data_IF_283538591128
#
_entry.id   IF_283538591128
#
_cell.length_a   1.000
_cell.length_b   1.000
_cell.length_c   1.000
_cell.angle_alpha   90.00
_cell.angle_beta   90.00
_cell.angle_gamma   90.00
#
_symmetry.space_group_name_H-M   'P 1'
#
loop_
_entity.id
_entity.type
_entity.pdbx_description
1 polymer ?
#
# COMPACT_ATOMS: atom_id res chain seq x y z
N UNK A 1 -2.24 -10.48 6.58
CA UNK A 1 -3.51 -11.00 6.23
C UNK A 1 -4.14 -11.03 4.72
N UNK A 2 -4.15 -11.02 3.50
CA UNK A 2 -4.73 -11.02 2.45
C UNK A 2 -4.13 -12.28 2.06
N UNK A 3 -2.52 -12.20 2.33
CA UNK A 3 -1.78 -13.71 1.63
C UNK A 3 -2.21 -14.69 2.80
N UNK A 4 -1.77 -14.37 4.58
CA UNK A 4 -2.51 -15.68 5.24
C UNK A 4 -3.53 -15.87 5.15
N UNK A 5 -4.61 -15.45 4.50
CA UNK A 5 -5.86 -16.32 4.20
C UNK A 5 -6.39 -16.63 2.99
N UNK A 6 -5.11 -16.31 2.36
CA UNK A 6 -5.25 -17.16 0.44
C UNK A 6 -6.05 -16.29 -0.05
N UNK A 7 -6.34 -14.66 -0.45
CA UNK A 7 -7.37 -14.00 -0.71
C UNK A 7 -6.71 -12.76 -1.63
N UNK A 8 -5.58 -13.46 -2.13
CA UNK A 8 -4.54 -12.28 -2.90
C UNK A 8 -5.47 -11.61 -4.20
N UNK A 9 -6.38 -12.89 -4.81
CA UNK A 9 -7.22 -12.71 -5.55
C UNK A 9 -8.58 -11.56 -5.36
N UNK A 10 -8.32 -10.78 -4.34
CA UNK A 10 -9.15 -9.89 -4.14
C UNK A 10 -8.62 -8.86 -3.44
N UNK A 11 -7.64 -8.32 -3.44
CA UNK A 11 -6.73 -7.53 -2.92
C UNK A 11 -6.82 -6.41 -3.67
N UNK A 12 -6.86 -6.20 -5.07
CA UNK A 12 -7.40 -5.09 -6.15
C UNK A 12 -8.38 -4.68 -5.82
N UNK A 13 -9.50 -5.57 -5.75
CA UNK A 13 -11.23 -5.55 -5.76
C UNK A 13 -10.94 -4.32 -4.71
N UNK A 14 -10.56 -4.53 -3.50
CA UNK A 14 -10.99 -4.14 -1.70
C UNK A 14 -10.10 -3.00 -1.80
N UNK A 15 -8.74 -2.47 -2.56
CA UNK A 15 -8.03 -1.46 -2.45
C UNK A 15 -8.06 -0.47 -3.16
N UNK A 16 -8.72 -1.02 -4.63
CA UNK A 16 -9.03 -0.46 -5.71
C UNK A 16 -10.16 0.11 -6.65
N UNK A 17 -11.04 -0.72 -6.49
CA UNK A 17 -12.47 -1.23 -7.17
C UNK A 17 -13.44 -0.93 -6.62
N UNK A 18 -14.14 -1.52 -5.34
CA UNK A 18 -14.95 -1.35 -4.10
C UNK A 18 -15.26 0.03 -4.19
N UNK A 19 -14.25 0.92 -3.92
CA UNK A 19 -14.57 2.34 -2.95
C UNK A 19 -15.15 3.25 -4.06
N UNK A 20 -14.98 3.21 -5.42
CA UNK A 20 -15.18 4.12 -6.49
C UNK A 20 -16.84 3.74 -6.50
N UNK A 21 -16.22 2.30 -6.83
CA UNK A 21 -17.89 1.78 -7.44
C UNK A 21 -19.12 1.95 -6.12
N UNK A 22 -18.44 2.27 -4.92
CA UNK A 22 -19.79 1.75 -4.07
C UNK A 22 -20.30 4.05 -4.25
N UNK A 23 -19.25 4.91 -4.40
CA UNK A 23 -19.30 5.84 -4.35
C UNK A 23 -19.94 6.71 -5.66
N UNK A 24 -19.43 6.19 -6.93
CA UNK A 24 -19.90 6.38 -7.89
C UNK A 24 -18.41 7.49 -8.77
N UNK A 25 -17.58 6.87 -8.38
CA UNK A 25 -16.11 7.55 -8.36
C UNK A 25 -15.49 6.59 -10.01
N UNK A 26 -14.76 7.48 -10.27
CA UNK A 26 -13.45 6.83 -11.78
C UNK A 26 -12.44 5.90 -11.06
N UNK A 27 -12.39 4.98 -11.24
CA UNK A 27 -11.47 3.95 -10.81
C UNK A 27 -10.50 5.00 -11.61
N UNK A 28 -9.02 4.90 -10.74
CA UNK A 28 -7.81 4.85 -11.20
C UNK A 28 -7.22 4.46 -12.40
N UNK A 29 -6.38 5.22 -13.16
CA UNK A 29 -5.90 4.26 -14.68
C UNK A 29 -4.77 3.93 -14.71
N UNK A 30 -4.39 4.68 -12.90
CA UNK A 30 -2.75 4.19 -12.75
C UNK A 30 -2.51 2.87 -11.50
N UNK A 31 -1.22 2.63 -11.89
CA UNK A 31 -1.39 1.17 -11.11
C UNK A 31 0.15 1.29 -9.97
N UNK A 32 0.28 0.64 -8.86
CA UNK A 32 1.33 0.52 -7.70
C UNK A 32 1.47 -0.89 -8.02
N UNK A 33 2.96 -1.18 -7.71
CA UNK A 33 3.62 -2.74 -8.06
C UNK A 33 3.95 -2.73 -6.56
N UNK A 34 3.21 -3.72 -5.30
CA UNK A 34 3.92 -4.17 -4.02
C UNK A 34 4.75 -5.41 -4.64
N UNK A 35 6.33 -5.08 -4.01
CA UNK A 35 7.22 -5.92 -3.75
C UNK A 35 7.46 -6.52 -2.86
N UNK A 36 7.52 -7.99 -2.85
CA UNK A 36 7.66 -8.57 -1.49
C UNK A 36 9.21 -8.92 -1.11
N UNK A 37 9.63 -7.85 -0.63
CA UNK A 37 10.89 -7.71 0.46
C UNK A 37 10.99 -7.01 1.77
N UNK A 38 11.43 -7.06 2.20
CA UNK A 38 11.89 -7.07 3.80
C UNK A 38 12.02 -5.21 4.36
N UNK A 39 11.29 -4.88 4.96
CA UNK A 39 11.57 -3.51 5.11
C UNK A 39 11.35 -3.15 7.02
N UNK A 40 11.69 -2.63 7.35
CA UNK A 40 12.08 -1.95 9.14
C UNK A 40 10.49 -0.75 8.36
N UNK A 41 10.25 -0.54 9.05
CA UNK A 41 8.82 -0.07 9.47
C UNK A 41 9.59 1.49 10.43
N UNK A 42 9.67 2.68 10.03
CA UNK A 42 10.28 3.71 11.21
C UNK A 42 9.74 3.86 12.27
N UNK A 43 10.74 3.71 13.33
CA UNK A 43 9.80 4.23 14.42
C UNK A 43 9.71 5.12 14.70
N UNK A 44 9.81 6.18 13.67
CA UNK A 44 8.95 7.37 14.15
C UNK A 44 8.82 8.27 13.12
N UNK A 45 8.13 9.27 12.75
CA UNK A 45 8.10 10.52 11.95
C UNK A 45 7.98 11.95 12.17
N UNK A 46 9.52 12.51 11.88
CA UNK A 46 9.59 13.85 12.83
C UNK A 46 8.81 14.93 11.76
N UNK A 47 8.09 15.70 12.95
CA UNK A 47 6.96 16.54 12.28
C UNK A 47 7.82 17.94 13.03
N UNK A 48 7.08 19.51 12.60
CA UNK A 48 7.48 20.30 13.13
C UNK A 48 6.62 20.42 14.26
N UNK A 49 7.79 20.67 15.79
CA UNK A 49 7.41 20.71 16.83
C UNK A 49 6.78 19.32 17.23
N UNK A 50 6.27 18.19 17.32
CA UNK A 50 5.93 16.75 17.19
C UNK A 50 6.57 15.80 16.58
N UNK A 51 6.22 14.32 16.76
CA UNK A 51 6.77 13.14 16.83
C UNK A 51 5.16 12.33 16.02
N UNK A 52 5.42 11.72 15.06
CA UNK A 52 4.65 10.37 14.93
C UNK A 52 4.74 9.14 14.58
N UNK A 53 4.30 8.48 15.50
CA UNK A 53 4.58 6.74 15.67
C UNK A 53 3.81 6.07 14.38
N UNK A 54 4.42 5.68 13.51
CA UNK A 54 3.64 4.83 12.70
C UNK A 54 2.97 3.86 13.32
N UNK A 55 1.72 3.37 12.76
CA UNK A 55 1.35 1.47 12.93
C UNK A 55 2.46 0.60 12.52
N UNK A 56 3.24 -0.44 13.97
CA UNK A 56 3.69 -1.22 13.85
C UNK A 56 5.28 -0.64 13.93
N UNK A 57 5.43 0.88 14.21
CA UNK A 57 7.25 1.52 14.33
C UNK A 57 7.75 0.20 14.77
N UNK A 58 9.08 -0.17 14.19
CA UNK A 58 10.12 -0.89 14.36
C UNK A 58 9.75 -2.54 13.91
N UNK A 59 8.87 -2.59 13.63
CA UNK A 59 8.56 -4.08 13.14
C UNK A 59 9.11 -4.38 11.66
N UNK A 60 9.50 -5.54 11.22
CA UNK A 60 10.18 -5.73 10.13
C UNK A 60 9.03 -6.62 9.22
N UNK A 61 8.91 -6.11 8.08
CA UNK A 61 7.71 -6.42 7.16
C UNK A 61 8.19 -6.78 5.51
N UNK A 62 7.77 -8.15 5.19
CA UNK A 62 8.35 -8.11 3.59
C UNK A 62 6.82 -7.66 2.99
N UNK A 63 6.56 -6.39 2.84
CA UNK A 63 5.72 -5.83 1.59
C UNK A 63 6.50 -4.70 1.91
N UNK A 64 7.17 -4.06 0.39
CA UNK A 64 7.68 -2.58 0.44
C UNK A 64 7.05 -2.61 -0.96
N UNK A 65 6.42 -1.07 -0.69
CA UNK A 65 5.60 -0.01 -2.08
C UNK A 65 6.81 0.20 -2.88
N UNK A 66 7.25 -0.49 -3.53
CA UNK A 66 8.44 0.41 -5.02
C UNK A 66 7.54 1.42 -5.80
N UNK A 67 7.72 2.49 -5.42
CA UNK A 67 7.26 3.61 -6.03
C UNK A 67 5.81 3.59 -7.48
N UNK A 68 5.01 4.12 -7.98
CA UNK A 68 4.49 4.18 -8.53
C UNK A 68 5.11 4.01 -10.04
N UNK A 69 5.17 2.43 -10.55
CA UNK A 69 6.27 2.97 -12.03
C UNK A 69 4.92 3.24 -13.21
N UNK A 70 5.03 3.95 -13.30
CA UNK A 70 4.08 4.17 -14.42
C UNK A 70 4.78 3.31 -15.88
N UNK A 71 4.19 2.12 -16.01
CA UNK A 71 4.15 1.60 -16.88
C UNK A 71 4.44 2.42 -18.14
N UNK A 72 5.65 2.82 -18.97
CA UNK A 72 5.36 3.61 -20.32
C UNK A 72 4.79 2.33 -21.29
N UNK A 73 3.71 2.34 -21.58
CA UNK A 73 3.27 2.01 -22.91
C UNK A 73 3.40 3.04 -23.28
N UNK A 74 4.71 2.90 -24.35
CA UNK A 74 4.87 3.10 -25.87
C UNK A 74 6.22 2.81 -25.79
#
# INVERSE_FOLDING_TARGET
MFEEINALQHFEAFCSLNGPRFYGLPVNETFVELVREESVVAESIALPGDTLVPFLAGENRALDDEKIKRSPLL
#
